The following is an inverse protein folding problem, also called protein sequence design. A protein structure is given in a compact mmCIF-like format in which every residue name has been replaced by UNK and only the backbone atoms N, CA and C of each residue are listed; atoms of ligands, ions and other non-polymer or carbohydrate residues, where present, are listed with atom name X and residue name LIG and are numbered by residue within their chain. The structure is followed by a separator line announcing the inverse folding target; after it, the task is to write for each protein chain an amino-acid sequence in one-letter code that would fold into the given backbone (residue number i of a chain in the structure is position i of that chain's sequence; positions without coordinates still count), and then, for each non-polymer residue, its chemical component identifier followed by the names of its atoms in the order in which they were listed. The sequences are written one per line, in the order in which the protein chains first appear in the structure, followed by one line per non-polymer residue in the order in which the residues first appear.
data_IF_297879185352
#
_entry.id   IF_297879185352
#
_cell.length_a   1.000
_cell.length_b   1.000
_cell.length_c   1.000
_cell.angle_alpha   90.00
_cell.angle_beta   90.00
_cell.angle_gamma   90.00
#
_symmetry.space_group_name_H-M   'P 1'
#
loop_
_entity.id
_entity.type
_entity.pdbx_description
1 polymer ?
#
# COMPACT_ATOMS: atom_id res chain seq x y z
N UNK A 1 -2.84 4.19 11.20
CA UNK A 1 -2.31 4.40 9.59
C UNK A 1 -3.63 3.53 8.83
N UNK A 2 -3.72 4.20 7.59
CA UNK A 2 -4.95 3.56 6.84
C UNK A 2 -3.74 3.01 5.37
N UNK A 3 -3.95 1.75 5.08
CA UNK A 3 -2.99 1.41 4.13
C UNK A 3 -3.63 0.86 2.91
N UNK A 4 -3.79 0.26 1.53
CA UNK A 4 -4.60 -0.77 1.04
C UNK A 4 -3.49 -1.99 0.95
N UNK A 5 -1.97 -2.26 1.10
CA UNK A 5 -1.16 -2.97 0.74
C UNK A 5 -0.94 -3.54 1.95
N UNK A 6 -1.62 -4.98 2.56
CA UNK A 6 -0.98 -5.85 3.16
C UNK A 6 0.76 -5.41 3.25
N UNK A 7 1.27 -6.07 2.25
CA UNK A 7 3.04 -6.29 2.44
C UNK A 7 3.36 -5.42 2.55
N UNK A 8 3.31 -4.03 2.28
CA UNK A 8 3.52 -2.90 2.62
C UNK A 8 3.80 -2.45 4.53
N UNK A 9 2.35 -2.85 4.76
CA UNK A 9 2.20 -2.72 6.34
C UNK A 9 3.11 -3.74 6.92
N UNK A 10 3.16 -4.57 6.93
CA UNK A 10 4.20 -6.03 7.45
C UNK A 10 5.33 -5.48 7.28
N UNK A 11 5.99 -5.01 6.62
CA UNK A 11 7.01 -4.57 6.61
C UNK A 11 7.51 -3.32 6.74
N UNK A 12 6.67 -1.87 7.12
CA UNK A 12 6.84 -0.60 7.95
C UNK A 12 6.27 -1.18 9.21
N UNK A 13 5.60 -1.84 9.54
CA UNK A 13 5.58 -2.65 11.03
C UNK A 13 6.60 -2.66 11.60
N UNK A 14 7.61 -4.30 10.83
CA UNK A 14 8.69 -4.62 11.29
C UNK A 14 9.76 -3.71 11.51
N UNK A 15 10.29 -2.60 10.66
CA UNK A 15 11.15 -1.40 10.73
C UNK A 15 10.69 -0.70 12.01
N UNK A 16 9.57 -0.18 12.10
CA UNK A 16 9.19 0.26 13.86
C UNK A 16 9.15 -0.50 14.39
N UNK A 17 9.13 -1.67 14.64
CA UNK A 17 9.63 -2.72 15.79
C UNK A 17 10.97 -2.80 15.88
N UNK A 18 11.89 -2.80 15.10
CA UNK A 18 12.88 -2.97 15.11
C UNK A 18 14.23 -1.65 15.47
N UNK A 19 13.04 -0.71 15.36
CA UNK A 19 13.62 0.18 16.16
C UNK A 19 12.56 0.65 17.53
N UNK A 20 12.33 -0.74 17.98
CA UNK A 20 11.76 -0.51 19.59
C UNK A 20 10.47 0.55 19.80
N UNK A 21 9.96 1.08 18.54
CA UNK A 21 8.32 2.05 18.46
C UNK A 21 7.67 0.55 18.93
N UNK A 22 6.44 1.23 19.53
CA UNK A 22 4.85 0.51 20.03
C UNK A 22 4.22 0.16 18.46
N UNK A 23 4.20 -0.39 17.89
CA UNK A 23 3.40 -0.49 16.68
C UNK A 23 2.90 -2.46 16.50
N UNK A 24 1.92 -2.28 15.65
CA UNK A 24 1.47 -3.43 15.10
C UNK A 24 0.42 -2.75 13.99
N UNK A 25 -0.38 -4.07 13.49
CA UNK A 25 -0.97 -3.84 12.09
C UNK A 25 -2.40 -5.19 12.64
N UNK A 26 -3.24 -4.45 11.49
CA UNK A 26 -5.08 -5.74 11.98
C UNK A 26 -5.01 -5.44 10.34
N UNK A 27 -5.37 -6.76 9.58
CA UNK A 27 -5.70 -7.00 8.68
C UNK A 27 -6.68 -8.39 8.29
N UNK A 28 -7.48 -8.97 7.40
CA UNK A 28 -8.54 -10.10 6.99
C UNK A 28 -7.19 -11.28 7.33
N UNK A 29 -6.06 -10.84 6.75
CA UNK A 29 -5.08 -12.40 6.92
C UNK A 29 -4.21 -12.96 7.95
N UNK A 30 -4.36 -11.90 8.79
CA UNK A 30 -3.61 -11.89 10.42
C UNK A 30 -4.31 -13.06 11.11
N UNK A 31 -3.23 -14.06 11.46
CA UNK A 31 -3.59 -14.88 12.48
C UNK A 31 -4.55 -14.48 13.67
N UNK A 32 -5.37 -15.44 14.03
CA UNK A 32 -6.58 -14.67 15.34
C UNK A 32 -5.52 -14.61 16.73
N UNK A 33 -4.79 -15.47 16.93
CA UNK A 33 -4.09 -15.14 18.11
C UNK A 33 -3.52 -13.59 17.55
N UNK A 34 -2.49 -13.23 17.27
CA UNK A 34 -1.91 -11.72 16.85
C UNK A 34 -3.02 -11.06 16.65
N UNK A 35 -3.81 -11.30 15.95
CA UNK A 35 -5.48 -10.21 15.75
C UNK A 35 -5.35 -9.69 17.23
N UNK A 36 -6.03 -10.91 18.11
CA UNK A 36 -6.33 -10.85 19.69
C UNK A 36 -5.29 -10.16 20.61
N UNK A 37 -4.03 -10.27 20.20
CA UNK A 37 -2.56 -9.44 20.87
C UNK A 37 -2.69 -8.15 20.81
N UNK A 38 -2.96 -7.74 19.60
CA UNK A 38 -3.17 -6.43 19.07
C UNK A 38 -4.16 -5.49 19.25
N UNK A 39 -5.48 -6.39 19.35
CA UNK A 39 -6.50 -5.70 19.69
C UNK A 39 -6.76 -5.40 20.95
N UNK A 40 -6.20 -6.03 22.01
CA UNK A 40 -5.65 -6.12 23.60
C UNK A 40 -5.02 -5.13 23.83
N UNK A 41 -3.74 -4.97 22.98
CA UNK A 41 -2.78 -3.63 23.10
C UNK A 41 -3.34 -2.57 22.91
N UNK A 42 -4.16 -2.61 21.86
CA UNK A 42 -5.08 -1.07 21.60
C UNK A 42 -5.82 -1.28 22.03
N UNK A 43 -6.61 -1.61 22.91
CA UNK A 43 -7.98 -1.41 24.64
C UNK A 43 -6.90 -1.17 25.74
N UNK A 44 -5.86 -1.15 25.26
CA UNK A 44 -4.90 -0.83 26.66
C UNK A 44 -3.79 0.57 26.89
N UNK A 45 -4.31 0.83 25.00
CA UNK A 45 -3.44 2.25 25.12
C UNK A 45 -2.04 2.01 25.14
N UNK A 46 -1.65 0.90 24.68
CA UNK A 46 0.14 0.32 24.97
C UNK A 46 0.26 0.62 23.09
N UNK A 47 -0.08 0.85 22.29
CA UNK A 47 0.14 0.86 20.26
C UNK A 47 0.58 2.90 20.10
N UNK A 48 1.64 2.80 19.79
CA UNK A 48 1.91 4.17 19.43
C UNK A 48 1.35 4.44 17.45
N UNK A 49 1.28 3.01 17.12
CA UNK A 49 1.16 3.27 15.64
C UNK A 49 0.31 1.75 15.42
N UNK A 50 -0.80 2.02 14.73
CA UNK A 50 -1.61 0.94 14.52
C UNK A 50 -2.16 1.24 13.04
N UNK A 51 -1.33 0.08 12.28
CA UNK A 51 -1.55 -0.36 10.77
C UNK A 51 -2.56 -0.92 10.55
N UNK A 52 -3.57 -0.60 9.18
CA UNK A 52 -4.62 -1.62 9.25
C UNK A 52 -5.49 -0.83 8.00
N UNK A 53 -6.05 -2.02 7.29
CA UNK A 53 -7.03 -1.81 5.99
C UNK A 53 -8.37 -0.79 6.66
N UNK A 54 -8.55 0.04 5.06
CA UNK A 54 -9.94 0.22 5.42
C UNK A 54 -11.16 -0.57 5.86
N UNK A 55 -11.15 -1.77 4.97
CA UNK A 55 -12.22 -2.66 5.45
C UNK A 55 -12.19 -2.45 7.03
N UNK A 56 -10.93 -2.91 7.87
CA UNK A 56 -10.44 -3.28 8.90
C UNK A 56 -10.92 -2.02 9.99
N UNK A 57 -10.52 -0.90 9.63
CA UNK A 57 -10.74 0.18 10.33
C UNK A 57 -12.35 0.38 10.82
N UNK A 58 -12.90 0.25 9.82
CA UNK A 58 -14.45 0.28 9.73
C UNK A 58 -15.55 -1.36 10.45
N UNK A 59 -14.80 -2.27 10.61
CA UNK A 59 -15.00 -3.49 11.21
C UNK A 59 -15.78 -3.03 12.14
N UNK A 60 -16.55 -3.84 12.71
CA UNK A 60 -17.90 -3.17 13.87
C UNK A 60 -16.32 -3.79 15.15
N UNK A 61 -15.69 -5.04 15.18
CA UNK A 61 -14.28 -4.69 16.66
C UNK A 61 -13.33 -3.76 16.65
N UNK A 62 -13.31 -3.25 15.31
CA UNK A 62 -11.86 -2.27 16.03
C UNK A 62 -12.92 -1.06 15.69
N UNK A 63 -13.98 -0.56 15.74
CA UNK A 63 -15.01 0.61 15.53
C UNK A 63 -14.93 0.71 16.70
N UNK A 64 -15.69 -0.35 17.46
CA UNK A 64 -16.09 -0.45 19.03
C UNK A 64 -14.91 -0.04 19.85
N UNK A 65 -14.38 -0.09 19.65
CA UNK A 65 -12.52 -0.10 20.55
C UNK A 65 -12.12 1.40 20.02
N UNK A 66 -12.06 1.79 19.10
CA UNK A 66 -11.39 2.65 19.09
C UNK A 66 -12.30 4.48 18.77
N UNK A 67 -13.22 3.84 19.22
CA UNK A 67 -14.41 4.84 19.36
C UNK A 67 -14.59 4.86 21.18
N UNK A 68 -14.03 4.25 21.60
CA UNK A 68 -14.36 4.51 23.74
C UNK A 68 -13.62 5.85 23.28
N UNK A 69 -14.31 6.82 24.45
CA UNK A 69 -13.56 7.91 25.17
C UNK A 69 -11.84 7.89 26.12
N UNK A 70 -11.62 6.47 26.56
CA UNK A 70 -10.28 6.82 26.58
C UNK A 70 -9.22 6.24 25.59
N UNK A 71 -9.48 5.54 24.92
CA UNK A 71 -8.82 5.11 23.59
C UNK A 71 -8.19 6.78 22.67
N UNK A 72 -6.65 7.39 22.91
CA UNK A 72 -6.58 8.09 22.50
C UNK A 72 -6.24 8.38 20.80
N UNK A 73 -6.55 8.89 19.90
CA UNK A 73 -6.45 8.66 18.81
C UNK A 73 -6.10 10.53 18.38
N UNK A 74 -5.13 10.41 18.04
CA UNK A 74 -4.17 11.85 17.55
C UNK A 74 -4.21 12.50 16.28
N UNK A 75 -4.13 10.99 15.84
CA UNK A 75 -3.94 11.39 13.82
C UNK A 75 -4.57 10.54 13.34
N UNK A 76 -4.90 10.26 11.93
CA UNK A 76 -5.12 9.31 10.82
C UNK A 76 -4.51 9.42 9.65
N UNK A 77 -3.45 9.05 9.16
CA UNK A 77 -2.57 8.72 8.53
C UNK A 77 -3.22 7.86 7.60
N UNK A 78 -3.55 8.78 5.81
CA UNK A 78 -4.08 7.88 5.37
C UNK A 78 -2.77 7.53 3.96
N UNK A 79 -2.20 6.35 3.84
CA UNK A 79 -1.60 5.91 2.64
C UNK A 79 -2.00 5.57 1.64
N UNK A 80 -1.67 6.17 -0.05
CA UNK A 80 -2.25 5.52 -0.96
C UNK A 80 -3.47 6.21 -1.33
N UNK A 81 -3.37 7.94 -0.44
CA UNK A 81 -4.91 8.69 -0.78
C UNK A 81 -5.37 8.68 -2.20
N UNK A 82 -4.73 8.48 -3.24
CA UNK A 82 -5.28 8.27 -4.47
C UNK A 82 -6.45 7.47 -4.72
N UNK A 83 -6.27 6.12 -3.58
CA UNK A 83 -7.52 5.24 -3.86
C UNK A 83 -8.65 5.72 -3.38
N UNK A 84 -9.02 6.80 -2.94
CA UNK A 84 -10.11 8.21 -2.65
C UNK A 84 -10.98 8.46 -4.09
N UNK A 85 -9.87 8.59 -4.94
CA UNK A 85 -10.48 9.32 -6.43
C UNK A 85 -10.49 8.24 -7.79
N UNK A 86 -9.47 7.36 -7.84
CA UNK A 86 -9.25 6.59 -8.82
C UNK A 86 -10.47 5.25 -8.67
N UNK A 87 -11.00 4.75 -7.71
CA UNK A 87 -11.55 3.68 -6.88
C UNK A 87 -13.04 3.94 -6.53
N UNK A 88 -13.86 4.90 -6.77
CA UNK A 88 -14.82 4.97 -5.70
C UNK A 88 -15.93 4.47 -5.63
N UNK A 89 -16.47 3.79 -6.62
CA UNK A 89 -17.58 3.07 -6.77
C UNK A 89 -17.37 1.64 -6.85
N UNK A 90 -16.76 0.93 -7.08
CA UNK A 90 -16.75 -0.17 -7.70
C UNK A 90 -15.70 -1.26 -7.47
N UNK A 91 -14.46 -0.56 -6.44
CA UNK A 91 -13.34 -1.53 -6.33
C UNK A 91 -13.12 -1.26 -5.00
N UNK A 92 -13.08 -0.41 -4.28
CA UNK A 92 -12.76 0.00 -2.59
C UNK A 92 -13.82 1.03 -1.90
N UNK A 93 -15.32 0.79 -1.62
CA UNK A 93 -15.93 1.76 -1.26
C UNK A 93 -15.50 2.04 0.47
N UNK A 94 -14.99 0.98 0.72
CA UNK A 94 -14.22 1.24 2.23
C UNK A 94 -13.74 2.72 2.30
N UNK A 95 -12.61 3.11 0.98
CA UNK A 95 -11.97 4.38 1.35
C UNK A 95 -13.05 5.48 1.07
N UNK A 96 -13.79 5.71 0.35
CA UNK A 96 -15.26 6.44 0.22
C UNK A 96 -15.45 6.87 2.06
N UNK A 97 -15.97 6.25 2.68
CA UNK A 97 -16.12 6.23 4.25
C UNK A 97 -15.10 6.75 5.04
N UNK A 98 -13.72 6.87 4.37
CA UNK A 98 -12.53 7.37 5.28
C UNK A 98 -12.97 8.95 5.63
N UNK A 99 -13.70 9.55 4.73
CA UNK A 99 -14.18 11.08 4.69
C UNK A 99 -15.18 11.05 6.12
N UNK A 100 -15.61 10.29 6.92
CA UNK A 100 -16.29 11.05 7.58
C UNK A 100 -16.37 10.36 8.78
N UNK A 101 -14.95 9.43 8.79
CA UNK A 101 -14.40 8.32 10.09
C UNK A 101 -13.69 9.57 11.29
N UNK A 102 -12.88 10.39 10.82
CA UNK A 102 -12.68 11.61 11.52
C UNK A 102 -14.10 11.86 12.62
N UNK A 103 -14.89 12.60 11.70
CA UNK A 103 -15.90 13.31 12.22
C UNK A 103 -17.01 12.70 13.73
N UNK A 104 -16.93 10.72 13.17
CA UNK A 104 -17.69 10.15 13.90
C UNK A 104 -16.55 9.90 14.94
N UNK A 105 -15.48 9.83 14.88
CA UNK A 105 -14.57 9.62 16.15
C UNK A 105 -14.63 11.15 17.31
N UNK A 106 -14.84 12.05 16.51
CA UNK A 106 -14.60 13.06 17.53
C UNK A 106 -16.13 13.09 18.19
N UNK A 107 -17.02 12.55 17.91
CA UNK A 107 -18.60 12.88 18.40
C UNK A 107 -18.66 11.69 19.23
N UNK A 108 -17.41 10.44 18.94
CA UNK A 108 -17.11 9.32 20.66
C UNK A 108 -16.48 10.43 21.47
N UNK A 109 -15.38 10.97 21.44
CA UNK A 109 -14.12 11.64 22.41
C UNK A 109 -14.74 12.73 22.92
N UNK A 110 -13.88 13.15 24.79
CA UNK A 110 -13.99 14.15 24.90
C UNK A 110 -13.99 15.18 24.03
N UNK A 111 -15.00 16.76 24.41
CA UNK A 111 -15.03 17.56 24.09
C UNK A 111 -13.79 18.00 22.90
N UNK A 112 -13.18 18.06 23.64
CA UNK A 112 -11.62 18.83 22.98
C UNK A 112 -10.81 18.19 22.57
N UNK A 113 -11.21 16.99 22.16
CA UNK A 113 -9.55 15.77 21.09
C UNK A 113 -10.07 16.33 20.01
N UNK A 114 -8.52 16.30 18.92
CA UNK A 114 -8.25 16.81 18.07
C UNK A 114 -7.84 15.44 17.29
N UNK A 115 -7.80 15.16 15.88
CA UNK A 115 -7.65 14.07 15.37
C UNK A 115 -7.19 15.14 14.16
N UNK A 116 -5.88 15.18 13.70
CA UNK A 116 -5.32 15.23 12.88
C UNK A 116 -5.51 14.59 11.60
N UNK A 117 -5.23 15.01 9.89
CA UNK A 117 -5.61 14.13 9.05
C UNK A 117 -4.20 14.19 8.39
N UNK A 118 -3.11 13.34 7.96
CA UNK A 118 -2.46 13.78 6.87
C UNK A 118 -2.86 12.57 6.11
N UNK A 119 -2.84 12.81 4.32
CA UNK A 119 -2.69 11.87 3.16
C UNK A 119 -1.65 12.31 2.37
N UNK A 120 -1.07 10.73 2.30
CA UNK A 120 -0.19 10.49 1.20
C UNK A 120 -0.52 9.46 0.12
N UNK A 121 0.17 10.16 -1.79
CA UNK A 121 0.00 9.66 -2.23
C UNK A 121 1.22 9.90 -3.18
N UNK A 122 1.66 8.86 -3.99
CA UNK A 122 2.98 8.91 -5.15
C UNK A 122 2.22 10.02 -6.19
N UNK A 123 1.15 9.75 -6.59
CA UNK A 123 0.14 10.26 -7.76
C UNK A 123 -1.20 10.57 -7.82
N UNK A 124 -1.27 12.15 -7.69
CA UNK A 124 -2.33 12.75 -7.87
C UNK A 124 -1.86 14.54 -8.31
N UNK A 125 -2.94 14.27 -9.62
CA UNK A 125 -3.24 15.22 -10.37
C UNK A 125 -3.67 16.30 -9.29
N UNK A 126 -3.94 17.87 -9.59
CA UNK A 126 -4.29 18.70 -9.22
C UNK A 126 -5.99 18.57 -9.17
N UNK A 127 -6.72 17.82 -9.96
CA UNK A 127 -8.47 17.35 -9.65
C UNK A 127 -7.78 15.85 -8.85
N UNK A 128 -7.45 15.89 -8.54
CA UNK A 128 -7.16 14.21 -7.73
C UNK A 128 -6.62 15.14 -6.00
N UNK A 129 -6.11 15.69 -6.27
CA UNK A 129 -5.85 16.43 -4.81
C UNK A 129 -6.72 17.33 -4.18
N UNK A 130 -7.75 17.80 -5.15
CA UNK A 130 -9.36 18.47 -5.00
C UNK A 130 -10.33 17.75 -4.31
N UNK A 131 -9.86 16.73 -4.98
CA UNK A 131 -10.96 15.62 -4.70
C UNK A 131 -10.46 14.95 -3.12
N UNK A 132 -9.50 14.37 -3.16
CA UNK A 132 -9.14 13.80 -1.72
C UNK A 132 -9.46 14.83 -0.49
N UNK A 133 -8.59 16.09 -0.47
CA UNK A 133 -9.18 17.59 0.06
C UNK A 133 -10.77 17.71 0.45
N UNK A 134 -11.71 17.26 -0.33
CA UNK A 134 -13.05 17.52 -0.41
C UNK A 134 -13.65 16.58 0.60
N UNK A 135 -13.19 14.82 -0.38
CA UNK A 135 -13.59 13.82 0.92
C UNK A 135 -13.43 13.98 2.05
N UNK A 136 -11.95 14.04 2.46
CA UNK A 136 -11.53 14.04 4.17
C UNK A 136 -11.82 15.18 4.74
N UNK A 137 -12.47 16.33 4.00
CA UNK A 137 -13.30 17.42 4.76
C UNK A 137 -11.90 18.07 5.12
N UNK A 138 -10.32 17.94 4.17
CA UNK A 138 -9.29 19.19 5.11
C UNK A 138 -9.52 20.66 5.15
N UNK A 139 -9.78 21.20 6.01
CA UNK A 139 -9.59 23.01 6.11
C UNK A 139 -8.23 23.18 6.25
N UNK A 140 -8.02 24.31 5.34
CA UNK A 140 -7.06 25.01 4.58
C UNK A 140 -5.72 23.84 4.78
N UNK A 141 -5.75 22.74 4.48
CA UNK A 141 -4.75 21.87 4.58
C UNK A 141 -3.26 22.42 3.89
N UNK A 142 -2.10 22.16 4.42
CA UNK A 142 -0.41 21.99 4.18
C UNK A 142 -0.63 21.33 2.88
N UNK A 143 -0.10 21.33 1.97
CA UNK A 143 0.74 20.72 0.56
C UNK A 143 1.70 20.50 0.61
N UNK A 144 2.38 19.11 0.91
CA UNK A 144 3.89 18.87 -0.28
C UNK A 144 4.00 18.35 -1.07
N UNK A 145 4.39 19.32 -1.94
CA UNK A 145 4.41 18.94 -3.20
C UNK A 145 5.81 18.60 -4.10
N UNK A 146 6.24 17.28 -4.21
CA UNK A 146 7.47 16.96 -4.80
C UNK A 146 7.41 16.67 -6.27
N UNK A 147 8.07 17.23 -7.39
CA UNK A 147 7.87 16.54 -8.77
C UNK A 147 8.18 15.30 -8.67
N UNK A 148 7.52 14.77 -9.95
CA UNK A 148 7.82 12.97 -10.41
C UNK A 148 9.10 12.88 -10.57
N UNK A 149 9.61 13.49 -11.09
CA UNK A 149 10.77 13.97 -12.13
C UNK A 149 12.18 13.27 -11.26
N UNK A 150 12.75 12.49 -11.94
CA UNK A 150 13.62 11.61 -11.29
C UNK A 150 15.08 11.63 -12.46
N UNK A 151 15.86 12.65 -12.21
CA UNK A 151 16.72 13.02 -12.79
C UNK A 151 17.91 11.82 -13.26
N UNK A 152 17.93 10.78 -12.14
CA UNK A 152 18.37 10.16 -12.04
C UNK A 152 18.59 8.54 -12.92
N UNK A 153 16.57 8.53 -13.62
CA UNK A 153 15.89 7.60 -14.47
C UNK A 153 15.93 8.08 -15.76
N UNK A 154 16.70 7.35 -16.35
CA UNK A 154 16.45 6.81 -17.65
C UNK A 154 15.51 6.12 -18.87
N UNK A 155 14.51 7.27 -19.42
CA UNK A 155 13.23 6.90 -19.95
C UNK A 155 13.48 6.77 -21.70
N UNK A 156 13.49 5.33 -22.11
CA UNK A 156 13.84 5.18 -23.32
C UNK A 156 11.69 4.71 -23.69
N UNK A 157 11.80 4.41 -25.09
CA UNK A 157 10.54 4.66 -25.63
C UNK A 157 10.73 3.42 -27.23
N UNK A 158 10.64 2.50 -27.13
CA UNK A 158 10.95 1.35 -28.50
C UNK A 158 9.38 1.29 -29.28
N UNK A 159 9.54 1.43 -30.18
CA UNK A 159 7.97 1.01 -31.31
C UNK A 159 8.53 -0.05 -31.33
N UNK A 160 7.79 -1.35 -31.45
CA UNK A 160 7.48 -2.91 -31.79
C UNK A 160 6.69 -3.69 -32.09
N UNK A 161 6.16 -4.28 -33.61
CA UNK A 161 5.14 -3.96 -34.41
C UNK A 161 4.96 -5.47 -34.00
N UNK A 162 5.63 -6.54 -33.98
CA UNK A 162 5.67 -7.47 -33.74
C UNK A 162 5.69 -8.36 -32.32
N UNK A 163 4.72 -9.51 -31.15
CA UNK A 163 5.10 -10.28 -30.75
C UNK A 163 6.36 -10.52 -30.53
N UNK A 164 7.07 -11.45 -31.63
CA UNK A 164 8.33 -11.58 -31.80
C UNK A 164 9.39 -10.52 -31.41
N UNK A 165 9.11 -9.44 -32.23
CA UNK A 165 9.99 -8.15 -32.24
C UNK A 165 10.31 -8.30 -30.39
N UNK A 166 8.93 -7.86 -30.24
CA UNK A 166 9.17 -7.44 -28.42
C UNK A 166 9.38 -8.47 -27.57
N UNK A 167 9.69 -9.46 -27.81
CA UNK A 167 10.95 -10.72 -27.02
C UNK A 167 11.97 -10.55 -27.29
N UNK A 168 12.56 -10.24 -28.72
CA UNK A 168 13.83 -10.03 -29.15
C UNK A 168 14.48 -8.60 -28.77
N UNK A 169 13.88 -7.81 -28.55
CA UNK A 169 14.22 -6.37 -28.22
C UNK A 169 14.50 -6.53 -26.49
N UNK A 170 13.57 -7.05 -25.57
CA UNK A 170 13.73 -7.85 -24.36
C UNK A 170 14.88 -8.18 -24.22
N UNK A 171 15.08 -9.53 -24.65
CA UNK A 171 16.51 -10.04 -25.02
C UNK A 171 17.87 -9.53 -25.13
N UNK A 172 17.73 -8.59 -26.15
CA UNK A 172 18.72 -7.71 -26.17
C UNK A 172 18.85 -6.85 -25.18
N UNK A 173 17.72 -5.98 -24.90
CA UNK A 173 17.98 -5.24 -23.39
C UNK A 173 18.45 -5.60 -22.42
N UNK A 174 18.16 -7.16 -21.84
CA UNK A 174 18.89 -7.79 -20.82
C UNK A 174 20.30 -7.76 -21.23
N UNK A 175 20.37 -8.31 -22.04
CA UNK A 175 21.53 -8.99 -22.52
C UNK A 175 23.25 -7.90 -22.75
N UNK A 176 22.47 -6.36 -22.62
CA UNK A 176 23.12 -5.34 -22.97
C UNK A 176 23.65 -5.24 -21.31
N UNK A 177 23.10 -5.57 -20.64
CA UNK A 177 23.16 -5.17 -18.91
C UNK A 177 23.43 -6.25 -18.42
N UNK A 178 24.47 -7.02 -18.50
CA UNK A 178 24.94 -8.06 -17.71
C UNK A 178 24.87 -7.94 -16.44
N UNK A 179 24.55 -8.77 -15.21
CA UNK A 179 24.46 -9.05 -13.92
C UNK A 179 23.96 -7.61 -13.18
N UNK A 180 22.57 -6.98 -13.61
CA UNK A 180 21.82 -6.05 -13.40
C UNK A 180 20.54 -7.08 -13.29
N UNK A 181 20.03 -6.57 -11.67
CA UNK A 181 18.88 -6.76 -11.69
C UNK A 181 17.74 -5.69 -12.45
N UNK A 182 16.43 -6.76 -12.80
CA UNK A 182 15.45 -6.18 -13.73
C UNK A 182 13.87 -6.40 -13.85
N UNK A 183 13.43 -5.85 -13.52
CA UNK A 183 11.51 -5.57 -13.45
C UNK A 183 11.10 -5.80 -15.06
N UNK A 184 10.43 -6.80 -15.45
CA UNK A 184 9.46 -6.75 -16.58
C UNK A 184 7.51 -7.26 -16.26
N UNK A 185 7.19 -5.50 -16.40
CA UNK A 185 5.93 -5.31 -16.35
C UNK A 185 4.87 -5.78 -17.90
N UNK A 186 3.59 -6.87 -17.68
CA UNK A 186 3.26 -7.46 -18.93
C UNK A 186 1.73 -7.47 -18.13
N UNK A 187 0.90 -7.49 -19.24
CA UNK A 187 -0.50 -7.32 -19.16
C UNK A 187 -1.37 -8.29 -18.32
N UNK A 188 -1.20 -9.46 -18.57
CA UNK A 188 -1.46 -10.89 -18.34
C UNK A 188 -0.95 -11.55 -17.31
N UNK A 189 -1.09 -12.76 -15.94
CA UNK A 189 -0.72 -13.82 -15.72
C UNK A 189 -0.06 -14.70 -16.65
N UNK A 190 -0.62 -14.91 -17.79
CA UNK A 190 -0.13 -15.77 -19.05
C UNK A 190 1.04 -15.64 -19.28
N UNK A 191 0.99 -13.97 -19.81
CA UNK A 191 2.33 -13.54 -20.54
C UNK A 191 3.43 -13.13 -19.07
N UNK A 192 3.17 -12.98 -17.78
CA UNK A 192 4.50 -13.14 -16.95
C UNK A 192 4.87 -14.73 -16.78
N UNK A 193 3.96 -15.67 -16.82
CA UNK A 193 4.50 -16.77 -17.19
C UNK A 193 5.67 -17.11 -18.45
N UNK A 194 4.77 -16.97 -19.25
CA UNK A 194 5.40 -17.32 -20.77
C UNK A 194 6.77 -16.40 -20.39
N UNK A 195 6.85 -15.68 -20.20
CA UNK A 195 7.77 -14.63 -20.54
C UNK A 195 8.64 -15.20 -19.19
N UNK A 196 8.74 -15.40 -18.24
CA UNK A 196 9.57 -16.13 -16.98
C UNK A 196 10.23 -17.61 -17.78
N UNK A 197 9.46 -18.04 -18.40
CA UNK A 197 9.97 -19.54 -19.15
C UNK A 197 10.72 -19.47 -19.95
N UNK A 198 10.86 -18.39 -20.59
CA UNK A 198 11.55 -17.73 -21.53
C UNK A 198 13.05 -17.59 -21.54
N UNK A 199 12.94 -16.82 -20.33
CA UNK A 199 13.92 -16.02 -20.20
C UNK A 199 14.76 -16.83 -19.44
N UNK A 200 14.10 -17.89 -18.55
CA UNK A 200 15.00 -19.42 -17.95
C UNK A 200 15.28 -20.02 -19.03
N UNK A 201 14.45 -20.32 -20.40
CA UNK A 201 15.65 -20.89 -21.09
C UNK A 201 16.64 -20.24 -21.97
N UNK A 202 16.44 -18.58 -21.39
CA UNK A 202 17.87 -18.15 -22.24
C UNK A 202 19.23 -17.53 -21.09
N UNK A 203 18.51 -19.04 -20.76
CA UNK A 203 19.82 -18.40 -18.89
C UNK A 203 19.51 -17.82 -17.75
N UNK A 204 18.38 -16.91 -17.70
CA UNK A 204 18.57 -16.01 -17.03
C UNK A 204 18.02 -16.56 -15.53
N UNK A 205 18.26 -16.21 -14.33
CA UNK A 205 17.54 -16.27 -12.85
C UNK A 205 16.37 -15.33 -13.47
N UNK A 206 14.96 -16.16 -13.44
CA UNK A 206 13.78 -15.05 -13.07
C UNK A 206 12.98 -15.94 -12.65
N UNK A 207 11.66 -15.55 -12.39
CA UNK A 207 10.02 -15.34 -11.53
C UNK A 207 9.57 -14.61 -12.16
N UNK A 208 8.13 -15.67 -12.23
CA UNK A 208 6.84 -14.87 -12.79
C UNK A 208 6.25 -14.34 -10.90
N UNK A 209 6.19 -12.85 -11.25
CA UNK A 209 5.17 -12.54 -9.89
C UNK A 209 3.97 -12.09 -10.33
N UNK A 210 2.87 -12.38 -10.39
CA UNK A 210 1.34 -12.08 -9.87
C UNK A 210 0.68 -12.44 -9.24
N UNK A 211 -0.58 -11.81 -8.49
CA UNK A 211 -1.75 -12.08 -8.18
C UNK A 211 -2.63 -13.84 -7.66
N UNK A 212 -2.14 -14.68 -8.53
CA UNK A 212 -2.87 -15.78 -8.91
C UNK A 212 -1.70 -16.81 -7.72
N UNK A 213 -0.52 -16.39 -7.86
CA UNK A 213 0.25 -17.31 -7.08
C UNK A 213 -0.46 -17.23 -5.58
N UNK A 214 -0.10 -17.92 -4.84
CA UNK A 214 0.15 -18.36 -3.50
C UNK A 214 0.76 -17.61 -2.34
N UNK A 215 0.05 -17.26 -1.91
CA UNK A 215 1.17 -16.08 -0.36
C UNK A 215 2.08 -16.18 -0.49
N UNK A 216 2.59 -17.59 0.05
CA UNK A 216 4.33 -18.39 0.03
C UNK A 216 4.66 -17.95 -0.87
N UNK A 217 4.64 -18.33 -2.42
CA UNK A 217 5.06 -18.10 -3.21
C UNK A 217 5.73 -16.91 -3.62
N UNK A 218 4.47 -16.17 -3.81
CA UNK A 218 4.78 -14.84 -3.65
C UNK A 218 6.01 -13.70 -2.09
N UNK A 219 6.01 -14.72 -1.15
CA UNK A 219 6.78 -14.19 -0.41
C UNK A 219 8.39 -14.83 -0.53
N UNK A 220 8.12 -16.12 -1.05
CA UNK A 220 9.69 -16.49 -1.49
C UNK A 220 10.55 -15.79 -2.88
N UNK A 221 9.76 -15.72 -3.35
CA UNK A 221 9.82 -14.43 -4.72
C UNK A 221 10.23 -13.28 -4.46
N UNK A 222 9.50 -12.33 -3.54
CA UNK A 222 10.02 -11.30 -2.62
C UNK A 222 11.76 -11.38 -1.94
N UNK A 223 11.73 -12.35 -1.08
CA UNK A 223 12.65 -12.98 -0.20
C UNK A 223 13.90 -13.30 -1.39
N UNK A 224 13.74 -13.96 -2.51
CA UNK A 224 15.43 -13.70 -3.05
C UNK A 224 15.02 -12.60 -4.30
N UNK A 225 14.07 -11.71 -4.03
CA UNK A 225 14.64 -10.64 -5.18
C UNK A 225 15.51 -9.76 -3.88
N UNK A 226 15.02 -9.44 -3.02
CA UNK A 226 15.98 -8.54 -1.92
C UNK A 226 17.33 -9.06 -1.47
N UNK A 227 17.83 -9.92 -2.08
CA UNK A 227 19.34 -10.76 -1.17
C UNK A 227 19.97 -10.91 -2.55
#
# INVERSE_FOLDING_TARGET
VVSPLVALMENQVQELRDRNLPASLLHSQLPTQQRRQTMQSLQQNKLRLLYLSPETLLSKPVWEIISQPHIQINGLILDEAHCLVQWGDTFRPAYRRLGTVRSALLKAKPANSKIAIAAFTATANPEAQQTIKNVLQLQKPEAFLLSPYRSNLHLEVQTVWTPRGRKQQLLNFIKARPKQAGLVYVRTRKDSESLADLLKEAGYETAAYHAGLSPESRRKIEKAWLN
#
